data_IF_954784209330
#
_entry.id   IF_954784209330
#
_cell.length_a   1.000
_cell.length_b   1.000
_cell.length_c   1.000
_cell.angle_alpha   90.00
_cell.angle_beta   90.00
_cell.angle_gamma   90.00
#
_symmetry.space_group_name_H-M   'P 1'
#
loop_
_entity.id
_entity.type
_entity.pdbx_description
1 polymer ?
#
# COMPACT_ATOMS: atom_id res chain seq x y z
N UNK A 1 -1.76 -25.84 -8.41
CA UNK A 1 -0.91 -25.17 -7.23
C UNK A 1 0.40 -24.62 -8.47
N UNK A 2 1.02 -23.68 -7.57
CA UNK A 2 1.14 -22.79 -8.92
C UNK A 2 2.77 -22.91 -8.13
N UNK A 3 4.22 -22.25 -8.98
CA UNK A 3 5.43 -22.35 -8.73
C UNK A 3 6.02 -20.49 -8.93
N UNK A 4 6.89 -20.96 -8.98
CA UNK A 4 7.24 -19.10 -8.95
C UNK A 4 7.74 -18.70 -10.53
N UNK A 5 7.92 -19.65 -11.09
CA UNK A 5 7.78 -19.66 -12.89
C UNK A 5 6.29 -18.98 -13.34
N UNK A 6 5.62 -19.93 -12.78
CA UNK A 6 3.88 -19.99 -13.04
C UNK A 6 3.73 -18.23 -13.51
N UNK A 7 3.31 -18.26 -14.49
CA UNK A 7 2.41 -16.85 -15.44
C UNK A 7 1.70 -15.80 -14.09
N UNK A 8 1.64 -14.81 -14.01
CA UNK A 8 0.33 -14.04 -13.37
C UNK A 8 -0.76 -14.42 -13.86
N UNK A 9 -0.93 -14.04 -15.57
CA UNK A 9 -2.31 -14.25 -15.85
C UNK A 9 -2.89 -15.47 -15.41
N UNK A 10 -2.59 -16.46 -15.05
CA UNK A 10 -3.49 -17.49 -14.51
C UNK A 10 -3.79 -17.43 -13.30
N UNK A 11 -3.42 -16.24 -12.57
CA UNK A 11 -3.65 -16.28 -10.96
C UNK A 11 -4.51 -14.69 -10.68
N UNK A 12 -4.31 -13.83 -11.37
CA UNK A 12 -4.46 -12.52 -11.24
C UNK A 12 -5.12 -12.29 -12.77
N UNK A 13 -5.62 -12.83 -13.78
CA UNK A 13 -6.07 -12.23 -14.55
C UNK A 13 -5.29 -11.27 -15.25
N UNK A 14 -5.91 -11.43 -16.85
CA UNK A 14 -5.38 -10.89 -17.97
C UNK A 14 -5.07 -9.13 -17.99
N UNK A 15 -5.96 -8.26 -17.21
CA UNK A 15 -6.29 -6.83 -17.37
C UNK A 15 -4.82 -6.76 -16.07
N UNK A 16 -4.50 -7.42 -15.28
CA UNK A 16 -3.63 -6.81 -14.20
C UNK A 16 -2.49 -7.29 -14.32
N UNK A 17 -2.28 -8.53 -14.49
CA UNK A 17 -0.97 -8.74 -15.40
C UNK A 17 -0.59 -8.39 -16.41
N UNK A 18 -1.17 -7.81 -17.39
CA UNK A 18 -0.56 -6.76 -18.24
C UNK A 18 -0.32 -5.38 -18.17
N UNK A 19 -0.51 -4.49 -16.92
CA UNK A 19 -0.63 -3.43 -16.41
C UNK A 19 0.66 -3.81 -15.73
N UNK A 20 0.70 -4.89 -15.13
CA UNK A 20 2.36 -5.35 -14.06
C UNK A 20 3.29 -5.77 -15.06
N UNK A 21 3.29 -6.04 -16.38
CA UNK A 21 4.07 -6.66 -17.30
C UNK A 21 4.41 -5.31 -17.95
N UNK A 22 3.71 -4.40 -18.33
CA UNK A 22 3.72 -2.84 -18.87
C UNK A 22 4.48 -2.04 -17.48
N UNK A 23 4.58 -1.70 -16.47
CA UNK A 23 4.78 -0.59 -15.52
C UNK A 23 6.13 -1.16 -14.97
N UNK A 24 6.16 -2.94 -14.57
CA UNK A 24 6.92 -3.22 -13.62
C UNK A 24 7.74 -4.30 -14.30
N UNK A 25 7.71 -4.61 -15.35
CA UNK A 25 8.21 -6.16 -16.04
C UNK A 25 8.04 -7.33 -14.96
N UNK A 26 7.08 -7.29 -14.55
CA UNK A 26 6.61 -8.46 -13.80
C UNK A 26 5.61 -9.32 -14.56
N UNK A 27 6.29 -10.81 -14.96
CA UNK A 27 5.25 -11.55 -15.69
C UNK A 27 4.89 -12.78 -15.00
N UNK A 28 5.86 -13.12 -13.69
CA UNK A 28 5.68 -14.26 -13.35
C UNK A 28 5.55 -14.18 -11.93
N UNK A 29 5.16 -15.45 -11.01
CA UNK A 29 4.66 -15.45 -9.39
C UNK A 29 6.11 -14.95 -8.96
N UNK A 30 6.91 -15.06 -9.18
CA UNK A 30 8.72 -15.11 -8.68
C UNK A 30 8.86 -13.49 -8.78
N UNK A 31 8.15 -12.82 -9.91
CA UNK A 31 8.82 -11.65 -10.14
C UNK A 31 7.82 -10.40 -9.06
N UNK A 32 6.42 -10.80 -9.17
CA UNK A 32 5.65 -10.45 -8.38
C UNK A 32 6.39 -10.61 -7.07
N UNK A 33 6.77 -11.31 -6.18
CA UNK A 33 7.33 -11.71 -5.23
C UNK A 33 8.40 -11.15 -4.70
N UNK A 34 9.05 -10.61 -5.72
CA UNK A 34 10.36 -9.85 -5.46
C UNK A 34 9.94 -7.99 -5.75
N UNK A 35 8.55 -8.14 -5.85
CA UNK A 35 8.08 -6.63 -5.58
C UNK A 35 7.82 -6.33 -4.27
N UNK A 36 8.86 -5.82 -4.02
CA UNK A 36 8.51 -5.59 -2.18
C UNK A 36 7.89 -4.39 -1.94
N UNK A 37 7.33 -4.26 -0.68
CA UNK A 37 7.03 -3.18 -0.09
C UNK A 37 7.91 -1.85 0.16
N UNK A 38 7.44 -0.82 -0.05
CA UNK A 38 8.29 0.05 0.59
C UNK A 38 8.68 0.39 2.07
N UNK A 39 6.91 -0.03 2.62
CA UNK A 39 7.06 -0.21 3.73
C UNK A 39 5.99 -0.12 4.51
N UNK A 40 5.82 -0.24 5.41
CA UNK A 40 4.17 -0.91 6.04
C UNK A 40 3.43 0.18 6.65
N UNK A 41 2.37 0.41 6.71
CA UNK A 41 1.00 0.81 7.52
C UNK A 41 0.97 0.40 8.75
N UNK A 42 1.09 0.77 10.17
CA UNK A 42 0.51 0.01 11.21
C UNK A 42 -0.86 0.71 11.66
N UNK A 43 -1.90 -0.65 11.30
CA UNK A 43 -3.15 -0.67 11.37
C UNK A 43 -3.85 -0.33 12.88
N UNK A 44 -3.00 -0.16 13.81
CA UNK A 44 -3.29 -0.15 15.53
C UNK A 44 -3.31 1.29 16.17
N UNK A 45 -3.12 2.19 15.39
CA UNK A 45 -3.23 3.90 16.02
C UNK A 45 -3.85 4.17 15.05
N UNK A 46 -5.43 4.13 14.76
CA UNK A 46 -6.37 5.27 13.65
C UNK A 46 -6.01 6.16 14.46
N UNK A 47 -5.41 7.59 14.19
CA UNK A 47 -5.06 8.52 14.72
C UNK A 47 -6.72 9.66 14.27
N UNK A 48 -7.28 9.68 15.57
CA UNK A 48 -7.89 10.98 14.84
C UNK A 48 -7.45 12.31 14.33
N UNK A 49 -8.67 12.71 13.49
CA UNK A 49 -7.42 13.62 12.55
C UNK A 49 -7.89 15.63 13.69
N UNK A 50 -8.86 14.86 14.36
CA UNK A 50 -8.67 16.40 15.63
C UNK A 50 -7.36 16.41 16.57
N UNK A 51 -6.86 15.22 16.72
CA UNK A 51 -5.78 15.10 17.68
C UNK A 51 -4.40 15.09 17.04
N UNK A 52 -4.20 15.21 15.96
CA UNK A 52 -2.86 15.19 15.36
C UNK A 52 -2.09 16.29 15.55
N UNK A 53 -0.86 15.98 16.04
CA UNK A 53 0.31 16.84 16.44
C UNK A 53 1.06 17.23 14.62
N UNK A 54 1.77 18.77 14.71
CA UNK A 54 2.86 18.84 13.60
C UNK A 54 4.32 18.04 13.65
N UNK A 55 3.98 17.21 13.17
CA UNK A 55 5.53 16.38 13.17
C UNK A 55 5.61 14.77 13.56
N UNK A 56 4.24 14.61 13.88
CA UNK A 56 3.76 13.28 13.94
C UNK A 56 3.57 12.13 12.95
N UNK A 57 4.12 10.99 12.78
CA UNK A 57 3.88 9.83 11.51
C UNK A 57 2.78 9.35 11.78
N UNK A 58 1.57 9.54 10.96
CA UNK A 58 0.41 9.10 11.53
C UNK A 58 -0.41 8.14 10.49
N UNK A 59 -0.95 7.46 11.10
CA UNK A 59 -2.19 6.78 10.03
C UNK A 59 -3.75 6.85 10.45
N UNK A 60 -4.46 7.72 9.21
CA UNK A 60 -5.95 8.40 9.65
C UNK A 60 -6.54 7.12 8.76
N UNK A 61 -7.57 6.44 9.36
CA UNK A 61 -8.77 6.26 8.43
C UNK A 61 -9.78 7.75 8.13
N UNK A 62 -10.10 7.81 6.79
CA UNK A 62 -10.44 9.12 5.74
C UNK A 62 -11.59 8.69 5.06
N UNK A 63 -12.19 9.60 4.56
CA UNK A 63 -12.96 9.71 3.75
C UNK A 63 -12.79 10.64 2.86
N UNK A 64 -12.80 10.88 1.32
CA UNK A 64 -12.43 11.53 0.28
C UNK A 64 -13.94 12.84 0.42
N UNK A 65 -13.27 14.18 0.57
CA UNK A 65 -14.50 14.68 0.37
C UNK A 65 -14.62 15.57 -0.37
N UNK A 66 -13.09 16.04 -1.13
CA UNK A 66 -12.90 16.61 -2.37
C UNK A 66 -12.04 16.74 -2.58
N UNK A 67 -11.26 16.76 -4.24
CA UNK A 67 -10.26 16.84 -4.68
C UNK A 67 -10.21 17.75 -5.98
N UNK A 68 -8.85 18.18 -5.93
CA UNK A 68 -8.97 19.33 -6.73
C UNK A 68 -7.32 19.62 -7.65
N UNK A 69 -7.55 19.84 -8.82
CA UNK A 69 -6.25 20.38 -9.48
C UNK A 69 -5.53 21.81 -9.46
N UNK A 70 -4.26 21.91 -9.22
CA UNK A 70 -4.52 23.58 -9.67
C UNK A 70 -2.84 23.51 -10.18
N UNK A 71 -3.14 23.78 -11.28
CA UNK A 71 -1.86 24.53 -12.04
C UNK A 71 -0.78 25.65 -11.49
N UNK A 72 0.49 25.60 -11.42
CA UNK A 72 0.97 26.66 -11.02
C UNK A 72 1.27 27.27 -12.28
N UNK A 73 1.02 28.66 -11.90
CA UNK A 73 1.23 29.61 -13.33
C UNK A 73 2.94 29.36 -13.33
N UNK A 74 2.98 29.50 -14.93
CA UNK A 74 4.63 29.83 -15.44
C UNK A 74 5.67 28.26 -15.08
N UNK A 75 5.17 27.26 -14.47
CA UNK A 75 5.44 26.32 -14.40
C UNK A 75 4.69 24.84 -15.05
N UNK A 76 5.26 23.92 -15.22
CA UNK A 76 4.78 22.66 -15.80
C UNK A 76 4.35 21.75 -14.69
N UNK A 77 3.78 22.16 -13.60
CA UNK A 77 4.12 21.66 -12.23
C UNK A 77 2.23 21.88 -11.93
N UNK A 78 1.57 20.82 -11.12
CA UNK A 78 0.34 20.33 -10.90
C UNK A 78 0.40 20.31 -9.18
N UNK A 79 -0.90 20.90 -8.59
CA UNK A 79 -0.66 20.61 -7.07
C UNK A 79 -1.81 19.79 -6.94
N UNK A 80 -2.22 18.84 -6.43
CA UNK A 80 -3.14 17.81 -6.03
C UNK A 80 -3.59 18.01 -4.58
N UNK A 81 -4.36 19.05 -3.92
CA UNK A 81 -5.05 19.27 -2.81
C UNK A 81 -6.05 18.23 -2.81
N UNK A 82 -6.61 17.50 -1.82
CA UNK A 82 -7.55 16.34 -1.35
C UNK A 82 -7.91 16.56 -0.52
N UNK A 83 -9.11 17.02 0.01
CA UNK A 83 -9.85 17.11 1.83
C UNK A 83 -10.86 15.48 1.95
N UNK A 84 -10.01 15.45 3.08
CA UNK A 84 -9.98 13.82 3.71
C UNK A 84 -10.99 14.21 4.84
N UNK A 85 -11.73 12.86 5.61
CA UNK A 85 -12.54 13.60 6.58
C UNK A 85 -12.55 12.27 7.32
N UNK A 86 -12.69 12.34 8.65
CA UNK A 86 -12.91 11.28 9.67
C UNK A 86 -14.50 11.39 10.16
N UNK A 87 -15.14 12.63 9.47
CA UNK A 87 -16.24 12.69 10.14
C UNK A 87 -16.76 13.67 11.10
N UNK A 88 -15.29 13.91 11.47
CA UNK A 88 -15.39 14.86 12.62
C UNK A 88 -14.56 16.31 12.44
N UNK A 89 -13.49 15.77 12.03
CA UNK A 89 -12.57 16.91 11.53
C UNK A 89 -12.37 17.16 10.09
N UNK A 90 -11.19 17.96 9.32
CA UNK A 90 -10.65 17.45 7.60
C UNK A 90 -9.23 18.07 7.91
N UNK A 91 -8.52 16.77 6.93
CA UNK A 91 -7.30 17.16 6.49
C UNK A 91 -6.83 17.71 5.40
N UNK A 92 -5.89 17.78 5.02
CA UNK A 92 -5.70 18.22 3.54
C UNK A 92 -4.21 17.26 3.26
N UNK A 93 -4.57 16.16 2.23
CA UNK A 93 -3.66 15.62 1.49
C UNK A 93 -3.25 16.49 0.39
N UNK A 94 -1.83 16.80 -0.12
CA UNK A 94 -1.18 17.57 -1.07
C UNK A 94 -0.30 16.86 -1.99
N UNK A 95 -0.40 16.76 -2.46
CA UNK A 95 0.61 15.78 -3.83
C UNK A 95 1.10 16.75 -5.67
N UNK A 96 2.57 16.87 -4.81
CA UNK A 96 2.83 17.75 -5.66
C UNK A 96 3.39 16.57 -7.63
N UNK A 97 2.80 17.14 -9.12
CA UNK A 97 3.33 16.54 -10.30
C UNK A 97 2.62 15.39 -9.95
N UNK A 98 1.45 15.15 -9.65
CA UNK A 98 0.79 13.94 -9.30
C UNK A 98 -0.62 14.12 -9.62
N UNK A 99 -0.97 14.88 -10.24
CA UNK A 99 -2.70 15.33 -11.27
C UNK A 99 -3.32 14.00 -11.43
N UNK A 100 -2.61 12.59 -11.74
CA UNK A 100 -3.26 11.57 -11.97
C UNK A 100 -3.90 11.23 -10.44
N UNK A 101 -3.64 11.41 -10.09
CA UNK A 101 -3.87 11.29 -8.58
C UNK A 101 -5.91 11.25 -7.68
N UNK A 102 -6.07 12.34 -8.98
CA UNK A 102 -7.35 13.38 -9.20
C UNK A 102 -8.39 11.90 -9.06
N UNK A 103 -8.15 11.18 -10.02
CA UNK A 103 -9.16 10.32 -11.12
C UNK A 103 -9.07 8.80 -9.86
N UNK A 104 -8.48 8.75 -8.59
CA UNK A 104 -8.05 7.94 -7.81
C UNK A 104 -8.27 8.18 -6.62
N UNK A 105 -8.52 9.43 -6.25
CA UNK A 105 -9.05 10.56 -4.80
C UNK A 105 -10.14 10.84 -5.15
N UNK A 106 -11.41 9.89 -5.54
CA UNK A 106 -12.63 10.90 -6.07
C UNK A 106 -13.47 10.82 -4.48
N UNK A 107 -14.27 12.18 -4.71
CA UNK A 107 -15.63 12.39 -3.71
C UNK A 107 -15.91 10.64 -3.57
N UNK A 108 -16.22 10.46 -1.79
CA UNK A 108 -17.08 9.59 -1.23
C UNK A 108 -15.87 8.25 -1.10
N UNK A 109 -14.46 7.97 -2.05
CA UNK A 109 -13.98 7.26 -1.60
C UNK A 109 -13.24 7.23 -0.42
N UNK A 110 -13.05 5.93 0.39
CA UNK A 110 -12.36 6.09 1.85
C UNK A 110 -11.05 5.07 1.49
N UNK A 111 -10.36 5.39 2.74
CA UNK A 111 -9.40 4.37 2.84
C UNK A 111 -8.34 4.95 3.86
N UNK A 112 -7.17 4.26 4.06
CA UNK A 112 -6.09 4.66 4.85
C UNK A 112 -5.38 5.38 4.33
N UNK A 113 -4.78 7.05 4.93
CA UNK A 113 -3.78 7.56 4.78
C UNK A 113 -2.97 8.04 5.87
N UNK A 114 -1.55 7.56 5.51
CA UNK A 114 -0.50 7.66 6.39
C UNK A 114 0.64 8.34 5.78
N UNK A 115 1.18 9.34 6.90
CA UNK A 115 2.26 10.24 6.71
C UNK A 115 2.57 11.39 7.88
N UNK A 116 3.57 12.00 7.30
CA UNK A 116 3.94 12.91 8.41
C UNK A 116 3.13 14.48 8.49
N UNK A 117 2.53 14.96 9.38
CA UNK A 117 1.85 15.99 9.62
C UNK A 117 2.64 16.78 9.95
N UNK A 118 2.20 18.09 8.44
CA UNK A 118 2.90 19.29 8.24
C UNK A 118 2.02 20.05 8.71
N UNK A 119 2.53 21.03 8.41
CA UNK A 119 1.35 22.37 8.33
C UNK A 119 2.17 23.10 7.19
N UNK A 120 0.42 23.82 6.54
CA UNK A 120 1.01 25.40 5.41
C UNK A 120 -0.15 25.85 5.25
N UNK A 121 0.43 27.30 5.85
CA UNK A 121 -0.69 28.77 6.00
C UNK A 121 -1.28 28.25 7.31
N UNK A 122 -1.22 27.84 7.90
CA UNK A 122 -1.67 28.21 9.29
C UNK A 122 -2.72 26.78 9.49
N UNK A 123 -2.74 25.64 8.25
CA UNK A 123 -3.58 24.46 8.45
C UNK A 123 -2.93 22.93 7.93
N UNK A 124 -3.35 22.28 8.89
CA UNK A 124 -2.81 20.66 8.89
C UNK A 124 -2.67 20.00 7.70
N UNK A 125 -1.62 19.08 7.12
CA UNK A 125 -1.55 18.76 5.77
C UNK A 125 -0.33 17.36 6.13
N UNK A 126 -1.25 16.95 5.09
CA UNK A 126 -0.13 15.38 4.97
C UNK A 126 0.56 15.60 3.88
N UNK A 127 2.02 15.64 3.23
CA UNK A 127 2.92 16.23 2.26
C UNK A 127 2.79 14.41 1.45
N UNK A 128 2.85 14.49 0.28
CA UNK A 128 2.82 13.04 -0.36
C UNK A 128 2.18 11.82 0.34
N UNK A 129 1.06 11.72 1.23
CA UNK A 129 0.71 10.54 1.92
C UNK A 129 0.75 9.52 1.16
N UNK A 130 1.32 8.29 1.91
CA UNK A 130 0.97 6.88 1.13
C UNK A 130 -0.44 6.71 1.56
N UNK A 131 -0.79 6.03 0.73
CA UNK A 131 -2.78 6.03 1.09
C UNK A 131 -2.70 4.18 0.20
N UNK A 132 -4.33 3.64 1.01
CA UNK A 132 -4.48 2.48 0.89
C UNK A 132 -6.11 2.86 0.17
N UNK A 133 -7.14 2.61 -0.87
CA UNK A 133 -7.76 3.13 -0.81
C UNK A 133 -9.27 2.11 -0.97
N UNK A 134 -10.32 1.55 0.19
CA UNK A 134 -10.94 0.70 0.05
C UNK A 134 -12.12 0.60 -1.43
N UNK A 135 -12.21 -0.59 -1.94
CA UNK A 135 -12.68 -0.79 -2.94
C UNK A 135 -14.63 -0.41 -2.48
N UNK A 136 -15.10 -0.08 -4.03
CA UNK A 136 -16.63 0.46 -3.60
C UNK A 136 -17.12 -0.93 -3.60
N UNK A 137 -18.33 -0.65 -2.48
CA UNK A 137 -19.03 -1.52 -1.89
C UNK A 137 -18.52 -2.58 -1.23
N UNK A 138 -17.12 -2.75 -0.58
CA UNK A 138 -16.97 -3.07 0.39
C UNK A 138 -16.79 -2.97 1.92
N UNK A 139 -16.87 -3.29 2.81
CA UNK A 139 -17.13 -2.81 4.55
C UNK A 139 -15.57 -2.44 4.77
N UNK A 140 -15.41 -1.39 5.75
CA UNK A 140 -13.90 -0.67 6.20
C UNK A 140 -13.49 -2.34 6.50
N UNK A 141 -14.58 -2.40 7.37
CA UNK A 141 -13.77 -4.33 8.23
C UNK A 141 -13.33 -5.36 7.63
N UNK A 142 -14.16 -5.51 6.23
CA UNK A 142 -13.73 -6.47 5.06
C UNK A 142 -12.50 -6.49 4.50
N UNK A 143 -12.72 -5.00 3.91
CA UNK A 143 -11.34 -4.75 3.27
C UNK A 143 -10.08 -4.56 3.88
N UNK A 144 -10.47 -3.98 5.28
CA UNK A 144 -9.27 -4.23 6.69
C UNK A 144 -9.32 -5.75 7.42
N UNK A 145 -10.27 -6.28 7.26
CA UNK A 145 -10.21 -7.79 8.00
C UNK A 145 -9.42 -8.93 6.53
N UNK A 146 -9.68 -8.20 5.26
CA UNK A 146 -8.89 -9.43 4.57
C UNK A 146 -7.23 -8.88 4.28
N UNK A 147 -6.75 -7.72 5.32
CA UNK A 147 -5.67 -8.04 5.51
C UNK A 147 -5.33 -7.58 6.77
N UNK A 148 -5.66 -9.22 7.03
CA UNK A 148 -5.45 -10.00 8.51
C UNK A 148 -3.76 -9.63 9.28
N UNK A 149 -3.21 -8.81 8.77
CA UNK A 149 -2.03 -8.48 9.50
C UNK A 149 -2.08 -6.96 9.96
N UNK A 150 -1.41 -6.66 10.59
CA UNK A 150 -1.30 -5.33 11.80
C UNK A 150 -0.67 -4.72 10.85
N UNK A 151 0.55 -4.87 9.65
CA UNK A 151 0.79 -3.94 8.74
C UNK A 151 0.64 -3.98 7.62
N UNK A 152 -0.20 -2.83 6.94
CA UNK A 152 -0.23 -3.24 5.88
C UNK A 152 0.54 -2.55 4.57
N UNK A 153 1.26 -3.44 3.61
CA UNK A 153 2.82 -3.12 3.00
C UNK A 153 2.03 -1.92 1.94
N UNK A 154 2.82 -1.30 1.65
CA UNK A 154 2.71 -0.38 0.64
C UNK A 154 3.79 -0.29 -0.42
N UNK A 155 3.10 -0.96 -2.12
CA UNK A 155 3.73 -1.31 -2.63
C UNK A 155 4.27 0.07 -3.70
N UNK A 156 5.47 -0.09 -4.24
CA UNK A 156 5.29 0.59 -5.80
C UNK A 156 4.49 0.71 -6.09
N UNK A 157 3.65 1.82 -6.98
CA UNK A 157 2.86 1.70 -7.55
C UNK A 157 2.35 2.46 -8.72
N UNK A 158 1.81 1.96 -9.72
CA UNK A 158 1.04 3.50 -10.73
C UNK A 158 -0.36 4.17 -10.79
N UNK A 159 -0.63 4.95 -11.32
CA UNK A 159 -1.91 5.28 -11.54
C UNK A 159 -2.79 4.51 -11.92
N UNK A 160 -3.14 4.00 -12.92
CA UNK A 160 -3.09 2.58 -13.19
C UNK A 160 -3.28 0.86 -12.28
N UNK A 161 -2.47 1.24 -11.78
CA UNK A 161 -2.26 -0.27 -10.26
C UNK A 161 -1.75 0.51 -9.61
N UNK A 162 -2.94 0.39 -8.06
CA UNK A 162 -2.58 1.05 -6.99
C UNK A 162 -1.89 0.13 -5.87
N UNK A 163 -1.09 0.32 -5.08
CA UNK A 163 -0.60 -0.11 -4.27
C UNK A 163 -1.43 -1.43 -3.87
N UNK A 164 -2.60 -1.28 -3.23
CA UNK A 164 -3.51 -2.22 -2.67
C UNK A 164 -4.26 -3.25 -3.59
N UNK A 165 -4.53 -2.84 -4.85
CA UNK A 165 -4.41 -3.99 -5.89
C UNK A 165 -3.00 -4.74 -5.95
N UNK A 166 -2.21 -4.69 -5.78
CA UNK A 166 -0.92 -5.14 -6.16
C UNK A 166 -1.00 -6.17 -4.72
N UNK A 167 -0.82 -5.79 -3.42
CA UNK A 167 -0.93 -5.89 -2.62
C UNK A 167 -2.02 -7.64 -2.35
N UNK A 168 -3.34 -7.41 -3.28
CA UNK A 168 -4.21 -8.05 -3.66
C UNK A 168 -3.75 -9.23 -4.32
N UNK A 169 -2.98 -8.78 -5.39
CA UNK A 169 -2.14 -9.89 -6.16
C UNK A 169 -1.19 -10.76 -5.53
N UNK A 170 -0.13 -10.15 -5.06
CA UNK A 170 0.61 -10.55 -4.23
C UNK A 170 -0.07 -11.84 -3.34
N UNK A 171 -0.97 -11.57 -2.59
CA UNK A 171 -1.99 -12.65 -1.32
C UNK A 171 -2.27 -13.27 -2.26
N UNK A 172 -3.14 -13.34 -3.14
CA UNK A 172 -3.33 -14.83 -4.38
C UNK A 172 -1.78 -15.32 -4.62
N UNK A 173 -1.41 -14.63 -5.18
CA UNK A 173 0.05 -15.35 -5.15
C UNK A 173 0.26 -16.22 -4.35
N UNK A 174 0.86 -15.95 -3.10
CA UNK A 174 1.57 -16.64 -1.61
C UNK A 174 0.43 -17.48 -1.60
N UNK A 175 -1.17 -17.19 -1.84
CA UNK A 175 -1.96 -18.45 -1.27
C UNK A 175 -2.01 -19.57 -2.28
N UNK A 176 -1.59 -19.44 -3.80
CA UNK A 176 -1.23 -20.41 -4.72
C UNK A 176 -0.67 -21.04 -4.84
N UNK A 177 0.92 -20.83 -4.20
CA UNK A 177 2.27 -21.32 -4.01
C UNK A 177 1.82 -22.41 -3.48
N UNK A 178 3.03 -23.49 -4.17
CA UNK A 178 3.08 -24.70 -3.68
C UNK A 178 4.23 -24.60 -2.53
N UNK A 179 4.35 -25.39 -1.70
CA UNK A 179 5.86 -25.36 -0.64
C UNK A 179 7.31 -25.11 -1.63
N UNK A 180 7.64 -24.27 -1.49
CA UNK A 180 9.12 -23.87 -2.29
C UNK A 180 10.49 -24.43 -0.82
N UNK A 181 11.19 -24.78 -2.50
CA UNK A 181 12.52 -25.38 -1.24
C UNK A 181 13.38 -24.12 -1.06
N UNK A 182 13.61 -24.59 0.76
CA UNK A 182 15.04 -23.56 0.81
C UNK A 182 16.47 -23.75 -0.22
N UNK A 183 17.38 -22.76 0.05
CA UNK A 183 18.16 -22.49 -0.73
C UNK A 183 19.31 -22.60 0.02
N UNK A 184 19.49 -22.83 1.23
CA UNK A 184 20.25 -23.20 2.44
C UNK A 184 19.21 -24.78 3.16
N UNK A 185 20.62 -25.21 3.16
CA UNK A 185 20.13 -26.72 4.12
C UNK A 185 19.77 -26.43 5.32
N UNK A 186 18.75 -26.76 5.93
CA UNK A 186 17.69 -27.18 7.13
C UNK A 186 18.92 -26.45 8.32
N UNK A 187 20.05 -27.49 8.36
CA UNK A 187 20.86 -27.36 9.41
C UNK A 187 21.81 -26.16 9.46
N UNK A 188 21.92 -25.44 8.51
CA UNK A 188 22.17 -23.79 8.85
C UNK A 188 21.13 -22.88 8.73
N UNK A 189 20.15 -22.99 8.38
CA UNK A 189 18.87 -22.22 8.88
C UNK A 189 18.71 -22.54 10.41
N UNK A 190 18.78 -23.45 10.84
CA UNK A 190 18.35 -23.65 12.17
C UNK A 190 19.63 -23.43 13.20
N UNK A 191 20.96 -24.10 12.46
CA UNK A 191 21.98 -22.64 13.12
C UNK A 191 22.01 -21.52 13.36
N UNK A 192 21.72 -20.44 12.31
CA UNK A 192 21.67 -19.51 11.81
C UNK A 192 20.11 -18.34 12.45
N UNK A 193 19.29 -19.75 12.50
CA UNK A 193 17.86 -18.72 13.16
C UNK A 193 16.96 -18.34 12.21
N UNK A 194 17.48 -18.52 10.78
CA UNK A 194 16.78 -18.11 10.04
C UNK A 194 15.62 -18.68 9.25
N UNK A 195 14.27 -18.06 9.66
CA UNK A 195 13.01 -18.69 8.76
C UNK A 195 13.26 -19.71 7.30
N UNK A 196 12.22 -19.99 7.49
CA UNK A 196 12.51 -20.61 5.85
C UNK A 196 11.77 -19.90 4.67
N UNK A 197 12.52 -20.36 3.44
CA UNK A 197 11.89 -19.48 2.54
C UNK A 197 10.36 -18.88 2.04
N UNK A 198 9.62 -19.33 2.28
CA UNK A 198 8.39 -19.55 2.18
C UNK A 198 8.10 -18.71 3.70
N UNK A 199 8.52 -18.72 4.62
CA UNK A 199 8.01 -17.98 5.79
C UNK A 199 8.72 -16.40 5.40
N UNK A 200 10.15 -16.62 5.34
CA UNK A 200 10.20 -15.55 5.10
C UNK A 200 9.86 -14.73 3.89
N UNK A 201 9.37 -15.32 2.64
CA UNK A 201 8.28 -14.30 1.75
C UNK A 201 6.96 -13.81 2.47
N UNK A 202 6.26 -14.86 3.20
CA UNK A 202 5.36 -14.32 3.99
C UNK A 202 5.41 -13.64 4.76
N UNK A 203 6.74 -13.11 5.66
CA UNK A 203 6.62 -11.98 6.89
C UNK A 203 7.08 -10.89 5.88
N UNK A 204 8.16 -10.57 4.76
CA UNK A 204 8.31 -9.70 3.69
C UNK A 204 6.56 -9.21 3.52
N UNK A 205 5.83 -9.89 2.83
CA UNK A 205 4.64 -9.18 2.33
C UNK A 205 3.35 -9.45 3.34
N UNK A 206 3.72 -9.74 4.45
CA UNK A 206 2.29 -9.60 5.74
C UNK A 206 2.96 -9.72 7.03
N UNK A 207 3.91 -8.67 7.53
CA UNK A 207 4.94 -8.51 8.52
C UNK A 207 3.80 -9.22 9.77
N UNK A 208 3.94 -10.39 10.58
CA UNK A 208 3.31 -10.78 12.00
C UNK A 208 3.82 -9.80 13.32
N UNK A 209 5.04 -8.91 12.96
CA UNK A 209 4.94 -7.84 14.30
C UNK A 209 5.65 -6.58 13.72
N UNK A 210 5.34 -5.33 14.65
CA UNK A 210 6.43 -4.50 14.47
C UNK A 210 8.38 -4.53 14.02
N UNK A 211 8.61 -5.75 14.64
CA UNK A 211 10.00 -5.68 14.63
C UNK A 211 10.48 -7.08 13.16
N UNK A 212 9.68 -7.19 12.48
CA UNK A 212 9.59 -7.87 11.34
C UNK A 212 9.45 -7.13 10.21
N UNK A 213 8.47 -6.12 10.30
CA UNK A 213 8.43 -5.23 9.27
C UNK A 213 9.40 -3.71 9.38
N UNK A 214 10.27 -3.92 10.37
CA UNK A 214 11.62 -3.29 10.68
C UNK A 214 12.78 -3.45 9.72
N UNK A 215 12.75 -5.50 10.25
CA UNK A 215 13.92 -6.20 9.05
C UNK A 215 13.45 -6.41 7.73
N UNK A 216 12.22 -6.57 7.37
CA UNK A 216 11.90 -6.86 6.58
C UNK A 216 11.56 -5.28 5.37
#
# INVERSE_FOLDING_TARGET
>A
MATLETRLLSIIGDKTAKVLHEHFEISTVGDLLRHYPRRYVVRGELTDIESLNEGEEVTIFAKVESTKVRLIPGRKSAIVECIVTDGRAKLILTFFNQAWREKNLREGRQGLFAGKVGSFKGKRQLAHPDYLLIPDGESVDAAIGDFAGRFLPVYPATAKLPSWKIAQCVRLALDSLEELADYLPRTLLDELHFPSFMEALREVHNPSSAESAEVA
#
